data_IF_276839356729
#
_entry.id   IF_276839356729
#
_cell.length_a   1.000
_cell.length_b   1.000
_cell.length_c   1.000
_cell.angle_alpha   90.00
_cell.angle_beta   90.00
_cell.angle_gamma   90.00
#
_symmetry.space_group_name_H-M   'P 1'
#
loop_
_entity.id
_entity.type
_entity.pdbx_description
1 polymer ?
#
# COMPACT_ATOMS: atom_id res chain seq x y z
N UNK A 1 -33.50 14.15 -18.91
CA UNK A 1 -32.98 12.86 -17.58
C UNK A 1 -32.10 11.89 -18.03
N UNK A 2 -32.26 11.35 -19.28
CA UNK A 2 -31.33 10.48 -19.21
C UNK A 2 -29.59 10.81 -19.88
N UNK A 3 -30.03 11.64 -20.89
CA UNK A 3 -29.21 12.46 -21.23
C UNK A 3 -28.21 13.22 -20.37
N UNK A 4 -28.50 13.84 -19.73
CA UNK A 4 -27.77 14.15 -18.41
C UNK A 4 -27.32 13.39 -17.41
N UNK A 5 -27.43 12.37 -17.64
CA UNK A 5 -26.58 11.05 -17.12
C UNK A 5 -25.08 10.43 -17.72
N UNK A 6 -25.22 10.50 -18.78
CA UNK A 6 -24.21 10.82 -19.92
C UNK A 6 -22.98 11.42 -20.16
N UNK A 7 -23.66 13.11 -19.13
CA UNK A 7 -22.65 13.94 -18.83
C UNK A 7 -21.86 13.99 -17.52
N UNK A 8 -20.11 14.23 -17.54
CA UNK A 8 -19.21 13.25 -16.74
C UNK A 8 -19.34 14.10 -15.34
N UNK A 9 -19.96 15.29 -15.17
CA UNK A 9 -20.23 16.45 -14.03
C UNK A 9 -21.06 15.52 -13.23
N UNK A 10 -22.30 14.83 -13.73
CA UNK A 10 -23.59 14.37 -13.50
C UNK A 10 -23.03 13.13 -12.66
N UNK A 11 -22.44 12.09 -13.28
CA UNK A 11 -21.41 11.02 -12.99
C UNK A 11 -20.89 11.07 -11.90
N UNK A 12 -19.60 12.09 -11.75
CA UNK A 12 -18.83 12.54 -10.78
C UNK A 12 -19.82 12.66 -9.64
N UNK A 13 -20.76 13.43 -10.07
CA UNK A 13 -21.63 14.01 -8.61
C UNK A 13 -22.24 12.34 -7.81
N UNK A 14 -22.73 11.61 -8.73
CA UNK A 14 -23.66 10.57 -8.62
C UNK A 14 -22.47 8.69 -8.19
N UNK A 15 -21.05 9.53 -8.67
CA UNK A 15 -20.47 8.43 -7.83
C UNK A 15 -20.43 8.39 -6.21
N UNK A 16 -20.80 9.15 -5.59
CA UNK A 16 -21.04 9.17 -4.04
C UNK A 16 -22.20 8.79 -3.60
N UNK A 17 -23.23 8.89 -4.51
CA UNK A 17 -24.57 8.52 -4.04
C UNK A 17 -24.58 6.64 -4.25
N UNK A 18 -23.77 6.33 -5.69
CA UNK A 18 -23.85 4.97 -6.08
C UNK A 18 -22.96 4.30 -4.95
N UNK A 19 -22.26 4.86 -4.16
CA UNK A 19 -20.79 4.07 -3.19
C UNK A 19 -21.96 3.81 -2.10
N UNK A 20 -22.54 4.76 -1.21
CA UNK A 20 -23.55 4.34 -0.33
C UNK A 20 -24.39 3.90 -0.61
N UNK A 21 -25.37 3.52 -2.11
CA UNK A 21 -26.00 2.89 -2.01
C UNK A 21 -25.62 1.10 -2.23
N UNK A 22 -24.18 1.07 -2.84
CA UNK A 22 -23.79 -0.17 -3.37
C UNK A 22 -23.11 -0.90 -1.60
N UNK A 23 -22.90 0.40 -0.47
CA UNK A 23 -22.31 -0.53 0.57
C UNK A 23 -23.75 -0.99 1.44
N UNK A 24 -24.67 0.26 1.69
CA UNK A 24 -25.50 -0.35 2.10
C UNK A 24 -26.52 -2.18 1.86
N UNK A 25 -26.36 -2.04 0.19
CA UNK A 25 -26.56 -3.54 -0.32
C UNK A 25 -25.85 -4.68 0.30
N UNK A 26 -24.20 -4.28 0.16
CA UNK A 26 -23.57 -5.34 0.57
C UNK A 26 -23.63 -5.97 2.11
N UNK A 27 -23.77 -4.58 2.82
CA UNK A 27 -24.31 -4.64 4.33
C UNK A 27 -25.15 -5.40 4.79
N UNK A 28 -26.56 -5.06 4.18
CA UNK A 28 -27.88 -6.13 3.59
C UNK A 28 -27.83 -7.36 3.88
N UNK A 29 -26.98 -7.66 2.34
CA UNK A 29 -27.46 -8.68 1.58
C UNK A 29 -26.13 -9.72 2.26
N UNK A 30 -24.55 -9.44 2.74
CA UNK A 30 -23.56 -9.76 3.07
C UNK A 30 -23.39 -10.02 3.92
N UNK A 31 -23.05 -9.20 5.06
CA UNK A 31 -23.10 -8.78 6.50
C UNK A 31 -23.55 -8.93 7.38
N UNK A 32 -25.64 -8.99 7.09
CA UNK A 32 -26.43 -9.61 7.95
C UNK A 32 -26.89 -8.39 8.70
N UNK A 33 -26.69 -6.87 8.50
CA UNK A 33 -27.31 -6.17 9.01
C UNK A 33 -28.40 -5.69 9.40
N UNK A 34 -28.87 -6.46 8.50
CA UNK A 34 -30.65 -6.54 8.75
C UNK A 34 -31.32 -7.86 10.29
N UNK A 35 -30.42 -8.48 10.73
CA UNK A 35 -30.35 -9.61 11.22
C UNK A 35 -28.90 -9.87 12.85
N UNK A 36 -29.06 -8.28 13.24
CA UNK A 36 -28.48 -8.40 14.50
C UNK A 36 -29.27 -9.33 15.67
N UNK A 37 -28.33 -9.57 16.40
CA UNK A 37 -28.31 -10.14 17.46
C UNK A 37 -28.36 -9.57 18.90
N UNK A 38 -27.68 -8.33 18.86
CA UNK A 38 -27.63 -7.52 19.93
C UNK A 38 -28.55 -6.40 20.20
N UNK A 39 -29.20 -6.45 21.14
CA UNK A 39 -30.34 -5.49 21.95
C UNK A 39 -29.71 -4.05 22.15
N UNK A 40 -30.85 -3.05 22.16
CA UNK A 40 -30.27 -1.53 22.71
C UNK A 40 -29.15 -0.73 21.76
N UNK A 41 -29.36 0.32 21.47
CA UNK A 41 -28.81 1.31 20.52
C UNK A 41 -27.58 1.60 20.16
N UNK A 42 -26.79 1.31 21.90
CA UNK A 42 -25.17 1.73 21.43
C UNK A 42 -24.49 -0.01 21.35
N UNK A 43 -25.25 -0.80 21.50
CA UNK A 43 -24.93 -2.61 20.80
C UNK A 43 -25.00 -2.36 19.58
N UNK A 44 -26.14 -2.09 19.28
CA UNK A 44 -26.25 -1.63 18.07
C UNK A 44 -25.79 -1.23 16.79
N UNK A 45 -25.20 0.27 17.23
CA UNK A 45 -24.52 1.09 16.70
C UNK A 45 -22.84 0.35 16.55
N UNK A 46 -22.27 -0.10 17.20
CA UNK A 46 -21.23 -0.72 17.36
C UNK A 46 -21.00 -2.20 16.92
N UNK A 47 -22.13 -2.47 16.50
CA UNK A 47 -22.13 -3.69 16.15
C UNK A 47 -21.90 -3.33 14.13
N UNK A 48 -22.94 -2.13 13.76
CA UNK A 48 -23.01 -1.72 12.45
C UNK A 48 -21.36 -1.38 12.22
N UNK A 49 -20.78 -0.19 13.00
CA UNK A 49 -19.64 0.01 12.99
C UNK A 49 -18.74 -0.80 12.15
N UNK A 50 -18.78 -1.57 13.04
CA UNK A 50 -17.55 -2.59 12.77
C UNK A 50 -18.10 -3.41 11.27
N UNK A 51 -19.07 -3.91 11.14
CA UNK A 51 -19.41 -4.45 9.62
C UNK A 51 -19.47 -3.62 8.61
N UNK A 52 -19.64 -2.59 8.74
CA UNK A 52 -19.32 -0.78 7.51
C UNK A 52 -17.50 -1.20 7.18
N UNK A 53 -16.44 -1.21 8.47
CA UNK A 53 -15.19 -1.62 8.57
C UNK A 53 -15.02 -2.13 7.77
N UNK A 54 -15.64 -4.17 8.20
CA UNK A 54 -15.32 -5.24 7.51
C UNK A 54 -15.77 -4.86 5.88
N UNK A 55 -16.71 -4.31 5.64
CA UNK A 55 -16.70 -4.25 4.32
C UNK A 55 -16.04 -3.31 3.64
N UNK A 56 -15.60 -2.41 3.98
CA UNK A 56 -14.72 -1.25 3.54
C UNK A 56 -13.56 -2.29 3.32
N UNK A 57 -13.01 -2.42 4.32
CA UNK A 57 -11.36 -3.32 4.62
C UNK A 57 -11.53 -4.55 3.38
N UNK A 58 -12.67 -4.97 3.62
CA UNK A 58 -12.79 -6.54 2.13
C UNK A 58 -12.46 -5.60 0.64
N UNK A 59 -13.29 -4.03 0.65
CA UNK A 59 -13.12 -4.18 -0.70
C UNK A 59 -12.24 -3.41 -1.08
N UNK A 60 -11.25 -2.54 -0.14
CA UNK A 60 -10.09 -2.30 -0.48
C UNK A 60 -8.97 -3.13 -0.44
N UNK A 61 -9.04 -4.84 0.11
CA UNK A 61 -8.43 -5.55 0.20
C UNK A 61 -8.28 -6.37 -1.59
N UNK A 62 -9.58 -6.28 -1.52
CA UNK A 62 -9.80 -6.97 -3.35
C UNK A 62 -9.68 -5.43 -4.73
N UNK A 63 -9.70 -4.80 -3.98
CA UNK A 63 -9.22 -3.31 -5.12
C UNK A 63 -6.99 -3.53 -5.02
N UNK A 64 -6.40 -3.64 -4.29
CA UNK A 64 -5.17 -3.62 -4.15
C UNK A 64 -4.99 -5.29 -4.87
N UNK A 65 -5.56 -6.67 -4.68
CA UNK A 65 -5.31 -7.60 -5.36
C UNK A 65 -5.79 -7.47 -6.58
N UNK A 66 -6.77 -6.28 -7.14
CA UNK A 66 -6.86 -6.25 -8.56
C UNK A 66 -5.29 -5.39 -9.23
N UNK A 67 -5.20 -4.48 -8.33
CA UNK A 67 -3.94 -3.80 -9.11
C UNK A 67 -2.81 -4.48 -9.18
N UNK A 68 -2.21 -5.50 -8.07
CA UNK A 68 -1.33 -6.45 -8.30
C UNK A 68 -1.52 -7.89 -9.93
N UNK A 69 -2.82 -7.97 -10.13
CA UNK A 69 -3.39 -8.27 -11.53
C UNK A 69 -3.24 -7.24 -12.11
N UNK A 70 -2.80 -6.13 -12.90
CA UNK A 70 -2.77 -5.58 -14.09
C UNK A 70 -1.40 -5.99 -14.23
N UNK A 71 -1.29 -6.30 -15.19
CA UNK A 71 0.31 -6.22 -15.53
C UNK A 71 0.68 -4.79 -15.75
N UNK A 72 1.62 -4.74 -15.19
CA UNK A 72 2.57 -3.11 -15.39
C UNK A 72 2.58 -3.74 -17.19
N UNK A 73 2.48 -2.73 -17.90
CA UNK A 73 2.44 -3.44 -19.39
C UNK A 73 4.02 -3.39 -19.65
N UNK A 74 4.24 -4.39 -20.80
CA UNK A 74 5.47 -5.02 -21.66
C UNK A 74 6.80 -3.47 -21.18
N UNK A 75 6.26 -2.26 -21.45
CA UNK A 75 6.91 -1.46 -21.98
C UNK A 75 7.13 -0.57 -20.05
N UNK A 76 6.38 -0.78 -19.16
CA UNK A 76 7.13 -0.46 -18.11
C UNK A 76 7.67 -1.49 -17.49
N UNK A 77 7.89 -2.79 -17.78
CA UNK A 77 8.80 -3.43 -17.13
C UNK A 77 10.50 -3.27 -17.92
N UNK A 78 10.12 -3.33 -19.09
CA UNK A 78 11.39 -2.50 -19.82
C UNK A 78 11.74 -1.65 -19.68
N UNK A 79 11.17 -0.45 -19.71
CA UNK A 79 11.82 0.69 -18.62
C UNK A 79 11.99 0.67 -16.97
N UNK A 80 11.91 -0.18 -16.02
CA UNK A 80 12.21 -0.53 -14.84
C UNK A 80 13.34 -1.33 -14.96
N UNK A 81 13.55 -2.99 -16.12
CA UNK A 81 14.92 -2.55 -16.18
C UNK A 81 16.16 -1.85 -16.84
N UNK A 82 15.51 -1.22 -18.08
CA UNK A 82 16.73 0.01 -18.29
C UNK A 82 17.00 0.94 -17.16
N UNK A 83 15.95 1.40 -16.84
CA UNK A 83 16.35 2.00 -15.50
C UNK A 83 17.01 1.62 -14.35
N UNK A 84 16.99 0.36 -13.90
CA UNK A 84 17.82 -0.46 -13.08
C UNK A 84 19.39 -0.47 -13.45
N UNK A 85 19.53 -1.12 -14.76
CA UNK A 85 20.82 -1.07 -15.88
C UNK A 85 21.87 0.32 -15.75
N UNK A 86 21.15 1.26 -15.68
CA UNK A 86 21.49 2.72 -16.36
C UNK A 86 21.89 2.93 -14.63
N UNK A 87 20.98 2.69 -13.75
CA UNK A 87 21.58 3.03 -12.30
C UNK A 87 22.86 2.27 -11.99
N UNK A 88 22.92 1.08 -12.32
CA UNK A 88 23.71 -0.12 -11.46
C UNK A 88 25.14 0.41 -12.10
N UNK A 89 25.07 0.92 -13.87
CA UNK A 89 26.32 1.26 -14.54
C UNK A 89 26.86 2.82 -13.73
N UNK A 90 26.01 3.43 -13.26
CA UNK A 90 26.78 4.72 -12.66
C UNK A 90 27.20 4.37 -10.89
N UNK A 91 26.51 3.74 -10.50
CA UNK A 91 27.22 3.35 -9.38
C UNK A 91 28.33 2.26 -9.34
N UNK A 92 28.99 1.47 -10.82
CA UNK A 92 29.82 1.10 -11.26
C UNK A 92 31.21 1.70 -11.19
N UNK A 93 30.37 2.57 -12.46
CA UNK A 93 31.35 3.71 -12.37
C UNK A 93 32.26 4.71 -11.75
N UNK A 94 31.63 4.77 -10.03
CA UNK A 94 31.50 5.10 -8.62
C UNK A 94 32.54 4.50 -8.73
N UNK A 95 32.27 3.57 -7.92
CA UNK A 95 33.64 2.22 -7.94
C UNK A 95 34.86 2.23 -8.59
N UNK A 96 34.97 2.54 -9.71
CA UNK A 96 35.80 1.84 -10.58
C UNK A 96 36.66 3.59 -10.57
N UNK A 97 36.34 4.23 -9.69
CA UNK A 97 37.02 6.13 -9.72
C UNK A 97 37.31 6.21 -7.87
N UNK A 98 37.87 5.12 -7.53
CA UNK A 98 38.01 5.28 -6.36
C UNK A 98 40.07 4.86 -6.63
N UNK A 99 41.00 5.76 -6.16
CA UNK A 99 42.17 5.91 -6.62
C UNK A 99 42.54 4.66 -5.56
N UNK A 100 43.19 3.51 -5.90
CA UNK A 100 43.93 2.79 -4.89
C UNK A 100 45.03 3.50 -4.06
N UNK A 101 45.21 3.97 -3.14
CA UNK A 101 46.40 4.48 -2.65
C UNK A 101 46.73 3.52 -0.98
N UNK A 102 47.68 2.67 -1.37
CA UNK A 102 48.14 2.25 -0.49
C UNK A 102 48.75 3.05 0.54
N UNK A 103 48.47 3.19 1.72
CA UNK A 103 49.70 2.74 3.25
C UNK A 103 49.52 1.75 4.01
N UNK A 104 49.74 1.00 4.38
CA UNK A 104 49.91 0.07 4.99
C UNK A 104 51.34 0.14 6.20
N UNK A 105 50.73 0.55 7.27
CA UNK A 105 51.35 0.25 8.50
C UNK A 105 50.73 0.86 9.78
N UNK A 106 50.88 -0.70 10.31
CA UNK A 106 51.34 -1.50 11.86
C UNK A 106 50.77 -0.05 13.03
N UNK A 107 50.28 -1.01 14.36
CA UNK A 107 50.71 -1.89 14.70
C UNK A 107 49.72 -2.10 15.63
N UNK A 108 49.82 -3.50 16.18
CA UNK A 108 49.13 -3.96 17.59
C UNK A 108 49.23 -3.08 19.06
N UNK A 109 48.37 -3.44 20.06
CA UNK A 109 48.31 -2.71 20.95
C UNK A 109 47.52 -1.97 21.36
N UNK A 110 46.06 -1.75 21.90
CA UNK A 110 45.50 -1.44 22.60
C UNK A 110 43.56 -2.05 23.47
N UNK A 111 44.01 -3.26 23.65
CA UNK A 111 42.55 -4.11 24.12
C UNK A 111 43.22 -4.73 25.52
N UNK A 112 44.35 -4.09 25.91
CA UNK A 112 44.82 -4.56 27.32
C UNK A 112 44.82 -4.01 28.44
N UNK A 113 44.05 -3.04 28.61
CA UNK A 113 44.23 -2.17 29.14
C UNK A 113 42.96 -1.71 30.31
N UNK A 114 41.77 -2.10 30.23
CA UNK A 114 40.43 -2.17 30.81
C UNK A 114 40.17 -3.03 31.57
N UNK A 115 41.10 -3.89 32.16
CA UNK A 115 40.24 -5.33 32.84
C UNK A 115 41.33 -5.56 33.96
N UNK A 116 41.39 -4.63 35.15
CA UNK A 116 42.01 -4.68 36.10
C UNK A 116 41.77 -3.28 37.44
N UNK A 117 40.25 -2.77 37.57
CA UNK A 117 39.84 -2.20 38.46
C UNK A 117 37.89 -2.26 38.34
N UNK A 118 38.20 -3.43 38.71
CA UNK A 118 36.62 -3.79 39.51
C UNK A 118 36.80 -5.37 40.44
#
# INVERSE_FOLDING_TARGET
>A
RFAEQKQHWWRQAYKIRAGVEATMSELKRAHGMARLRVRRLPQVHFAIVCKVIACNLKRWLQSMRSDTRRPHGTLSHLLCILWATLSLSRLIGLLHRCPQTVSRQSTTYAIGQHLLSV
#
